data_IF_803414662329
#
_entry.id   IF_803414662329
#
_cell.length_a   1.000
_cell.length_b   1.000
_cell.length_c   1.000
_cell.angle_alpha   90.00
_cell.angle_beta   90.00
_cell.angle_gamma   90.00
#
_symmetry.space_group_name_H-M   'P 1'
#
loop_
_entity.id
_entity.type
_entity.pdbx_description
1 polymer ?
#
# COMPACT_ATOMS: atom_id res chain seq x y z
N UNK A 1 -20.76 12.55 -3.32
CA UNK A 1 -19.25 12.34 -3.81
C UNK A 1 -19.18 10.74 -3.46
N UNK A 2 -19.06 10.41 -4.10
CA UNK A 2 -18.10 8.66 -3.91
C UNK A 2 -16.89 8.78 -3.40
N UNK A 3 -17.03 8.01 -2.60
CA UNK A 3 -15.54 7.52 -2.36
C UNK A 3 -14.51 6.82 -3.27
N UNK A 4 -13.16 7.34 -3.95
CA UNK A 4 -12.88 6.49 -4.68
C UNK A 4 -11.50 6.09 -4.22
N UNK A 5 -11.37 4.57 -4.52
CA UNK A 5 -10.16 4.07 -4.48
C UNK A 5 -9.73 3.62 -5.63
N UNK A 6 -7.93 3.60 -5.77
CA UNK A 6 -7.49 3.16 -6.71
C UNK A 6 -6.22 2.08 -6.55
N UNK A 7 -6.47 0.89 -6.37
CA UNK A 7 -5.36 -0.02 -6.45
C UNK A 7 -4.63 0.08 -7.88
N UNK A 8 -3.28 -0.42 -8.20
CA UNK A 8 -2.56 -0.55 -8.66
C UNK A 8 -2.84 -0.71 -10.19
N UNK A 9 -2.80 0.15 -11.60
CA UNK A 9 -2.85 -0.05 -12.79
C UNK A 9 -3.04 1.31 -13.46
N UNK A 10 -2.47 1.71 -14.77
CA UNK A 10 -2.46 2.52 -15.43
C UNK A 10 -3.83 3.20 -15.37
N UNK A 11 -5.11 2.83 -14.90
CA UNK A 11 -5.80 3.10 -15.04
C UNK A 11 -6.98 3.21 -13.58
N UNK A 12 -6.08 2.40 -12.50
CA UNK A 12 -6.61 2.14 -11.09
C UNK A 12 -7.92 1.55 -11.17
N UNK A 13 -7.79 -0.05 -10.75
CA UNK A 13 -9.17 -0.77 -10.53
C UNK A 13 -9.88 0.06 -9.52
N UNK A 14 -11.07 0.40 -10.07
CA UNK A 14 -12.19 1.10 -9.13
C UNK A 14 -13.10 -0.08 -8.47
N UNK A 15 -12.62 0.54 -7.06
CA UNK A 15 -13.69 -0.54 -6.12
C UNK A 15 -14.85 0.54 -5.63
N UNK A 16 -16.37 -0.18 -5.86
CA UNK A 16 -17.26 0.32 -5.06
C UNK A 16 -17.19 0.55 -3.89
N UNK A 17 -17.15 1.01 -2.74
CA UNK A 17 -17.41 1.13 -1.57
C UNK A 17 -18.14 1.59 -0.50
N UNK A 18 -18.88 0.88 0.42
CA UNK A 18 -19.88 1.56 1.07
C UNK A 18 -19.87 2.94 1.68
N UNK A 19 -20.46 3.59 1.67
CA UNK A 19 -19.98 5.16 2.70
C UNK A 19 -19.92 4.79 3.93
N UNK A 20 -20.30 3.87 4.83
CA UNK A 20 -19.75 4.00 6.06
C UNK A 20 -18.18 3.03 6.54
N UNK A 21 -17.78 2.53 4.71
CA UNK A 21 -16.34 2.28 5.37
C UNK A 21 -15.30 2.89 4.93
N UNK A 22 -14.64 2.93 6.03
CA UNK A 22 -13.67 4.39 5.63
C UNK A 22 -11.89 3.62 5.90
N UNK A 23 -12.00 2.27 6.11
CA UNK A 23 -10.50 1.64 6.12
C UNK A 23 -10.73 0.19 5.51
N UNK A 24 -9.51 0.05 4.92
CA UNK A 24 -9.22 -1.68 4.36
C UNK A 24 -7.93 -1.88 4.50
N UNK A 25 -8.46 -3.47 4.88
CA UNK A 25 -7.29 -4.06 5.03
C UNK A 25 -6.31 -4.94 4.16
N UNK A 26 -5.04 -4.76 2.98
CA UNK A 26 -5.32 -5.79 1.49
C UNK A 26 -3.38 -5.75 2.19
N UNK A 27 -3.29 -7.40 1.52
CA UNK A 27 -1.95 -7.79 1.62
C UNK A 27 -1.10 -7.50 0.53
N UNK A 28 -1.75 -7.44 -0.63
CA UNK A 28 -0.56 -6.89 -1.46
C UNK A 28 -0.51 -5.20 -1.18
N UNK A 29 0.70 -4.80 -1.33
CA UNK A 29 1.40 -3.53 -1.29
C UNK A 29 1.49 -3.04 -2.97
N UNK A 30 1.80 -1.21 -2.37
CA UNK A 30 2.02 -0.73 -3.15
C UNK A 30 3.21 -0.40 -3.45
N UNK A 31 3.72 0.05 -4.53
CA UNK A 31 5.04 -0.21 -4.86
C UNK A 31 5.59 1.54 -4.39
N UNK A 32 4.10 2.41 -4.72
CA UNK A 32 4.57 3.86 -4.45
C UNK A 32 3.83 4.29 -3.02
N UNK A 33 3.95 5.22 -2.68
CA UNK A 33 3.07 6.14 -1.40
C UNK A 33 3.01 5.63 -0.37
N UNK A 34 3.17 4.21 -0.02
CA UNK A 34 3.57 3.68 1.32
C UNK A 34 4.07 4.06 2.55
N UNK A 35 3.28 3.87 3.37
CA UNK A 35 4.28 4.38 4.72
C UNK A 35 4.52 2.96 5.37
N UNK A 36 5.56 2.31 5.90
CA UNK A 36 6.27 1.25 6.54
C UNK A 36 6.62 1.48 7.86
N UNK A 37 5.90 0.61 8.94
CA UNK A 37 6.22 1.13 10.39
C UNK A 37 7.59 0.02 10.34
N UNK A 38 8.46 1.03 11.16
CA UNK A 38 9.73 0.36 11.36
C UNK A 38 10.20 -1.22 11.87
N UNK A 39 9.12 -1.64 12.78
CA UNK A 39 8.82 -2.97 13.35
C UNK A 39 8.88 -3.90 12.43
N UNK A 40 8.22 -3.53 11.23
CA UNK A 40 7.61 -4.60 10.40
C UNK A 40 8.86 -4.61 9.17
N UNK A 41 8.96 -3.47 8.69
CA UNK A 41 10.41 -3.56 7.80
C UNK A 41 11.62 -3.91 8.42
N UNK A 42 12.45 -4.11 9.82
CA UNK A 42 12.85 -4.61 10.67
C UNK A 42 13.17 -5.64 10.30
N UNK A 43 11.62 -6.83 10.60
CA UNK A 43 10.99 -7.84 10.34
C UNK A 43 11.40 -8.64 8.80
N UNK A 44 11.03 -7.72 8.16
CA UNK A 44 10.90 -8.15 6.15
C UNK A 44 12.46 -8.10 6.15
N UNK A 45 14.05 -7.20 6.76
CA UNK A 45 14.90 -6.78 6.26
C UNK A 45 15.72 -8.29 6.64
N UNK A 46 15.45 -9.00 8.04
CA UNK A 46 15.98 -9.95 8.58
C UNK A 46 15.49 -10.95 7.74
N UNK A 47 14.20 -11.52 7.47
CA UNK A 47 13.38 -12.20 6.90
C UNK A 47 13.95 -12.78 5.14
N UNK A 48 14.34 -12.03 4.80
CA UNK A 48 14.49 -11.64 3.15
C UNK A 48 16.01 -11.88 3.21
N UNK A 49 17.10 -11.53 4.16
CA UNK A 49 18.85 -12.10 4.57
C UNK A 49 18.61 -13.66 4.48
N UNK A 50 17.67 -14.36 5.34
CA UNK A 50 17.45 -15.74 5.50
C UNK A 50 17.35 -16.17 4.54
N UNK A 51 16.22 -15.88 4.26
CA UNK A 51 15.13 -16.71 2.77
C UNK A 51 16.07 -16.44 1.48
N UNK A 52 17.20 -15.42 1.48
CA UNK A 52 17.97 -15.28 -0.35
C UNK A 52 18.93 -15.96 0.35
N UNK A 53 19.66 -16.28 1.25
CA UNK A 53 20.09 -16.99 1.64
C UNK A 53 20.75 -18.48 1.42
N UNK A 54 19.57 -18.99 1.50
CA UNK A 54 18.92 -20.45 1.20
C UNK A 54 18.36 -20.69 0.25
N UNK A 55 18.67 -19.60 -0.25
CA UNK A 55 18.64 -19.98 -2.73
C UNK A 55 16.99 -19.55 -2.63
N UNK A 56 16.11 -19.04 -1.68
CA UNK A 56 14.14 -19.52 -1.82
C UNK A 56 13.92 -18.18 -3.11
N UNK A 57 13.33 -18.35 -3.46
CA UNK A 57 12.58 -16.86 -4.56
C UNK A 57 11.42 -16.60 -4.30
N UNK A 58 11.01 -15.63 -4.11
CA UNK A 58 9.68 -14.44 -3.92
C UNK A 58 8.69 -14.50 -4.59
N UNK A 59 8.65 -15.98 -5.44
CA UNK A 59 7.70 -16.24 -6.39
C UNK A 59 6.63 -16.71 -5.38
N UNK A 60 5.17 -16.38 -5.62
CA UNK A 60 3.81 -16.41 -5.12
C UNK A 60 2.81 -16.85 -6.68
N UNK A 61 1.91 -17.99 -6.56
CA UNK A 61 1.21 -18.03 -7.38
C UNK A 61 -0.01 -17.05 -8.18
N UNK A 62 0.10 -17.31 -9.31
CA UNK A 62 -0.71 -16.27 -10.03
C UNK A 62 -0.29 -15.03 -10.01
N UNK A 63 1.12 -14.41 -9.31
CA UNK A 63 1.21 -13.43 -9.14
C UNK A 63 1.83 -12.88 -10.85
N UNK A 64 1.72 -11.49 -10.76
CA UNK A 64 1.96 -10.31 -12.18
C UNK A 64 3.69 -10.11 -11.45
N UNK A 65 3.61 -9.96 -10.19
CA UNK A 65 5.29 -9.79 -9.44
C UNK A 65 6.70 -10.70 -9.95
N UNK A 66 5.76 -11.72 -10.24
CA UNK A 66 6.64 -12.83 -10.82
C UNK A 66 7.48 -12.66 -11.89
N UNK A 67 6.38 -11.58 -12.92
CA UNK A 67 7.32 -11.99 -13.97
C UNK A 67 8.26 -10.48 -14.05
N UNK A 68 7.94 -9.54 -13.33
CA UNK A 68 8.72 -8.32 -12.73
C UNK A 68 10.05 -8.97 -12.39
N UNK A 69 9.50 -10.19 -11.17
CA UNK A 69 10.95 -10.80 -11.02
C UNK A 69 11.87 -11.37 -11.74
N UNK A 70 11.64 -12.26 -12.60
CA UNK A 70 12.20 -12.77 -13.66
C UNK A 70 12.81 -11.88 -14.56
N UNK A 71 12.26 -10.40 -14.85
CA UNK A 71 12.80 -9.40 -15.63
C UNK A 71 13.68 -8.62 -14.73
N UNK A 72 13.61 -8.47 -14.02
CA UNK A 72 14.47 -7.57 -13.01
C UNK A 72 15.40 -7.90 -11.15
N UNK A 73 15.02 -9.55 -11.49
CA UNK A 73 15.39 -10.03 -10.50
C UNK A 73 15.65 -9.64 -9.31
N UNK A 74 17.23 -9.37 -8.13
CA UNK A 74 17.16 -8.72 -7.32
C UNK A 74 17.61 -7.14 -7.09
N UNK A 75 17.27 -6.60 -8.16
CA UNK A 75 17.11 -4.87 -8.20
C UNK A 75 15.45 -4.85 -7.78
N UNK A 76 14.48 -5.27 -7.35
CA UNK A 76 12.97 -5.22 -7.04
C UNK A 76 13.38 -5.99 -5.68
N UNK A 77 13.03 -5.22 -4.96
CA UNK A 77 12.38 -5.84 -3.53
C UNK A 77 11.24 -6.29 -2.82
N UNK A 78 9.70 -5.86 -3.78
CA UNK A 78 8.21 -6.17 -3.93
C UNK A 78 8.41 -7.18 -3.82
N UNK A 79 8.37 -7.91 -5.15
CA UNK A 79 7.68 -9.43 -4.71
C UNK A 79 8.41 -9.98 -3.35
N UNK A 80 9.30 -9.61 -3.39
CA UNK A 80 9.64 -10.49 -1.82
C UNK A 80 9.37 -9.80 -0.65
N UNK A 81 8.84 -8.72 -0.59
CA UNK A 81 7.65 -8.36 0.38
C UNK A 81 6.77 -8.81 0.54
N UNK A 82 6.02 -8.65 -0.77
CA UNK A 82 4.66 -9.53 -1.02
C UNK A 82 4.51 -10.72 0.18
N UNK A 83 5.33 -11.24 -0.53
CA UNK A 83 5.74 -12.56 0.08
C UNK A 83 6.13 -12.84 1.68
N UNK A 84 6.46 -11.99 1.81
CA UNK A 84 6.58 -11.68 3.59
C UNK A 84 5.48 -11.20 4.42
N UNK A 85 4.51 -10.43 3.52
CA UNK A 85 3.36 -9.50 4.03
C UNK A 85 2.38 -11.35 4.08
N UNK A 86 2.04 -11.63 3.23
CA UNK A 86 1.39 -12.99 3.12
C UNK A 86 1.71 -14.51 4.20
N UNK A 87 2.69 -14.01 4.46
CA UNK A 87 3.61 -15.53 4.89
C UNK A 87 3.50 -15.54 6.41
N UNK A 88 3.54 -13.23 6.97
CA UNK A 88 3.74 -12.92 8.08
C UNK A 88 1.88 -12.78 9.03
N UNK A 89 0.78 -13.19 7.46
CA UNK A 89 -0.43 -12.41 8.51
C UNK A 89 -0.11 -10.89 8.18
N UNK A 90 0.33 -10.14 7.60
CA UNK A 90 0.85 -8.62 7.87
C UNK A 90 -0.66 -7.92 7.06
N UNK A 91 -0.97 -6.95 7.22
CA UNK A 91 -2.50 -6.10 6.41
C UNK A 91 -1.44 -4.64 6.37
N UNK A 92 -1.59 -4.18 4.92
CA UNK A 92 -1.70 -2.80 4.49
C UNK A 92 -3.13 -1.75 4.93
N UNK A 93 -2.61 -0.81 5.68
CA UNK A 93 -4.12 -0.19 6.04
C UNK A 93 -4.23 0.94 4.47
N UNK A 94 -5.38 0.88 3.85
CA UNK A 94 -5.86 1.89 2.62
C UNK A 94 -6.86 2.37 3.31
N UNK A 95 -6.77 3.78 3.13
CA UNK A 95 -8.05 4.83 3.44
C UNK A 95 -9.16 5.07 2.67
N UNK A 96 -10.22 5.56 3.02
CA UNK A 96 -11.42 5.66 1.96
C UNK A 96 -11.75 6.43 2.91
N UNK A 97 -11.14 7.86 3.27
CA UNK A 97 -12.10 8.95 3.89
C UNK A 97 -12.63 9.82 2.95
N UNK A 98 -14.37 10.27 3.73
CA UNK A 98 -14.44 11.13 2.72
C UNK A 98 -13.81 12.25 1.70
N UNK A 99 -13.53 12.89 1.09
CA UNK A 99 -12.96 14.07 0.15
C UNK A 99 -12.11 13.96 -0.20
N UNK A 100 -11.28 12.16 -0.38
CA UNK A 100 -10.17 11.80 -1.49
C UNK A 100 -8.85 11.91 0.10
N UNK A 101 -9.21 12.10 1.23
CA UNK A 101 -8.04 12.01 2.07
C UNK A 101 -7.52 10.83 2.34
N UNK A 102 -6.31 11.33 3.11
CA UNK A 102 -5.57 9.84 3.09
C UNK A 102 -4.37 10.47 4.93
N UNK A 103 -4.31 9.48 5.30
CA UNK A 103 -3.10 9.30 6.05
C UNK A 103 -1.59 9.61 5.80
N UNK A 104 -0.90 9.30 4.55
CA UNK A 104 0.16 9.40 3.53
C UNK A 104 -0.36 9.87 2.52
N UNK A 105 0.05 10.62 1.92
CA UNK A 105 0.20 11.60 0.35
C UNK A 105 1.56 11.66 -0.02
N UNK A 106 1.45 11.12 -1.19
CA UNK A 106 2.91 11.59 -2.21
C UNK A 106 2.87 12.75 -3.33
N UNK A 107 4.02 13.25 -3.11
CA UNK A 107 4.12 14.42 -4.02
C UNK A 107 4.23 14.04 -5.21
N UNK A 108 3.36 14.23 -6.69
CA UNK A 108 3.75 13.75 -7.71
C UNK A 108 5.13 14.54 -8.46
N UNK A 109 5.91 14.99 -8.29
CA UNK A 109 7.27 15.36 -8.37
C UNK A 109 7.74 15.24 -9.96
N UNK A 110 7.98 16.26 -10.41
CA UNK A 110 8.77 15.73 -11.89
C UNK A 110 9.84 14.87 -11.45
N UNK A 111 9.82 14.02 -13.07
CA UNK A 111 10.89 12.48 -12.42
C UNK A 111 10.54 11.58 -12.99
N UNK A 112 10.95 10.29 -12.89
CA UNK A 112 10.95 8.80 -13.72
C UNK A 112 9.24 8.56 -14.06
N UNK A 113 8.61 9.20 -12.90
CA UNK A 113 6.63 8.33 -13.19
C UNK A 113 6.68 9.66 -13.75
N UNK A 114 6.90 11.04 -14.02
CA UNK A 114 6.03 12.17 -14.15
C UNK A 114 6.66 12.98 -14.48
N UNK A 115 6.02 13.50 -16.16
CA UNK A 115 6.90 14.42 -16.75
C UNK A 115 6.53 16.08 -16.63
N UNK A 116 6.07 15.98 -15.42
CA UNK A 116 5.42 17.29 -14.62
C UNK A 116 5.29 17.32 -13.17
N UNK A 117 5.59 18.61 -12.55
CA UNK A 117 4.91 18.22 -11.44
C UNK A 117 3.65 18.13 -11.15
N UNK A 118 2.75 17.63 -10.38
CA UNK A 118 1.56 17.74 -10.66
C UNK A 118 0.76 17.54 -8.68
N UNK A 119 1.64 18.02 -8.30
CA UNK A 119 1.64 18.45 -6.58
C UNK A 119 0.81 16.88 -6.05
N UNK A 120 -0.05 17.04 -4.67
CA UNK A 120 -0.47 15.76 -4.05
C UNK A 120 -1.00 15.07 -4.66
N UNK A 121 -0.75 13.74 -4.42
CA UNK A 121 -2.10 12.38 -5.03
C UNK A 121 -3.18 12.63 -4.37
N UNK A 122 -3.68 12.98 -3.23
CA UNK A 122 -4.85 13.04 -2.19
C UNK A 122 -4.49 13.81 -0.96
N UNK A 123 -5.43 14.49 -0.53
CA UNK A 123 -5.56 15.69 0.98
C UNK A 123 -5.18 14.66 1.99
N UNK A 124 -3.98 15.59 2.78
CA UNK A 124 -4.09 14.99 3.99
C UNK A 124 -4.87 15.03 4.98
N UNK A 125 -5.20 14.36 5.89
CA UNK A 125 -5.56 14.33 6.54
C UNK A 125 -5.32 15.18 7.96
N UNK A 126 -5.59 15.87 8.07
CA UNK A 126 -5.16 17.21 9.38
C UNK A 126 -6.10 17.25 10.70
N UNK A 127 -5.94 17.75 11.47
CA UNK A 127 -5.94 17.52 13.07
C UNK A 127 -6.94 18.09 13.20
N UNK A 128 -7.49 19.25 11.99
CA UNK A 128 -8.52 19.81 12.63
C UNK A 128 -9.94 19.36 11.80
N UNK A 129 -10.03 18.41 10.84
CA UNK A 129 -10.59 17.86 10.27
C UNK A 129 -10.95 16.20 11.19
N UNK A 130 -10.25 16.01 12.01
CA UNK A 130 -10.63 15.41 12.80
C UNK A 130 -12.26 15.27 13.24
N UNK A 131 -13.31 14.71 12.94
CA UNK A 131 -14.35 14.78 13.72
C UNK A 131 -14.19 13.92 14.56
N UNK A 132 -14.44 14.24 15.17
CA UNK A 132 -14.35 13.16 16.76
C UNK A 132 -15.22 11.86 16.39
N UNK A 133 -16.27 11.86 15.68
CA UNK A 133 -17.20 10.71 15.38
C UNK A 133 -16.58 10.08 14.42
N UNK A 134 -15.29 9.75 14.44
CA UNK A 134 -14.73 8.70 13.18
C UNK A 134 -14.28 7.51 14.19
N UNK A 135 -14.03 7.66 15.48
CA UNK A 135 -13.24 7.28 16.70
C UNK A 135 -14.25 6.11 17.32
N UNK A 136 -15.49 7.11 17.30
CA UNK A 136 -16.58 6.48 18.53
C UNK A 136 -17.42 5.31 18.07
N UNK A 137 -17.10 4.92 16.59
CA UNK A 137 -18.22 3.81 16.18
C UNK A 137 -17.55 2.65 15.80
N UNK A 138 -16.23 2.34 16.47
CA UNK A 138 -15.84 1.21 16.72
C UNK A 138 -15.30 0.49 18.08
N UNK A 139 -17.12 0.11 17.58
CA UNK A 139 -17.58 -0.37 18.97
C UNK A 139 -17.53 -2.17 18.30
N UNK A 140 -16.44 -2.87 18.45
CA UNK A 140 -16.59 -4.05 18.66
C UNK A 140 -17.63 -4.59 19.63
N UNK A 141 -18.75 -5.22 18.64
CA UNK A 141 -19.63 -6.29 19.37
C UNK A 141 -19.23 -7.57 18.79
#
# INVERSE_FOLDING_TARGET
MEPRFSDQGKYGNKIHLDSGMHVFLYQIVGTWGQLLFPKPWKQFRLWYDEHKAKGIKPYLEVMVTNGWYKKMGERIWTPWFIKFILSHGYFNIYTNFPNERALSVSHRDAGVNYGKTAGPDSQLLDENSLDYNFLNNATFE
#
